data_IF_377021970421
#
_entry.id   IF_377021970421
#
_cell.length_a   1.000
_cell.length_b   1.000
_cell.length_c   1.000
_cell.angle_alpha   90.00
_cell.angle_beta   90.00
_cell.angle_gamma   90.00
#
_symmetry.space_group_name_H-M   'P 1'
#
loop_
_entity.id
_entity.type
_entity.pdbx_description
1 polymer ?
#
# COMPACT_ATOMS: atom_id res chain seq x y z
N UNK A 1 -17.40 15.25 15.24
CA UNK A 1 -16.71 15.80 13.93
C UNK A 1 -15.64 14.97 13.85
N UNK A 2 -15.54 14.28 13.03
CA UNK A 2 -14.54 12.76 12.85
C UNK A 2 -13.83 13.76 11.77
N UNK A 3 -12.53 14.02 12.11
CA UNK A 3 -11.55 14.58 11.17
C UNK A 3 -10.49 13.76 10.59
N UNK A 4 -10.52 13.49 9.02
CA UNK A 4 -9.92 12.43 8.60
C UNK A 4 -8.56 13.30 8.00
N UNK A 5 -7.63 12.30 8.97
CA UNK A 5 -6.26 13.34 8.36
C UNK A 5 -5.06 12.30 8.17
N UNK A 6 -4.73 12.73 6.89
CA UNK A 6 -4.11 11.45 6.41
C UNK A 6 -2.42 11.81 6.78
N UNK A 7 -1.86 10.77 7.26
CA UNK A 7 -0.86 11.36 8.39
C UNK A 7 0.50 10.67 7.97
N UNK A 8 1.56 10.45 7.33
CA UNK A 8 2.87 9.52 7.23
C UNK A 8 3.45 9.69 8.78
N UNK A 9 3.29 8.78 9.59
CA UNK A 9 4.33 8.66 10.79
C UNK A 9 5.85 7.73 10.81
N UNK A 10 6.72 8.35 10.59
CA UNK A 10 7.96 7.97 10.75
C UNK A 10 8.29 7.81 12.24
N UNK A 11 8.67 6.20 12.72
CA UNK A 11 9.14 5.93 13.66
C UNK A 11 10.38 4.77 13.88
N UNK A 12 10.93 5.50 15.30
CA UNK A 12 12.16 4.29 15.55
C UNK A 12 11.60 3.31 16.51
N UNK A 13 10.53 2.92 16.48
CA UNK A 13 9.77 1.83 17.11
C UNK A 13 8.07 1.89 16.96
N UNK A 14 7.62 1.52 17.83
CA UNK A 14 6.38 0.90 18.07
C UNK A 14 5.23 2.19 18.06
N UNK A 15 5.02 3.17 17.42
CA UNK A 15 4.22 3.94 17.21
C UNK A 15 3.11 3.67 18.04
N UNK A 16 2.14 4.57 19.04
CA UNK A 16 0.99 5.39 19.87
C UNK A 16 -0.15 5.55 19.18
N UNK A 17 0.64 5.82 18.02
CA UNK A 17 -0.85 5.72 17.02
C UNK A 17 -1.74 4.82 16.30
N UNK A 18 -2.74 4.11 16.53
CA UNK A 18 -3.80 3.23 15.66
C UNK A 18 -3.45 3.68 13.75
N UNK A 19 -2.56 2.51 13.48
CA UNK A 19 -2.58 2.50 12.24
C UNK A 19 -2.44 1.53 11.05
N UNK A 20 -3.19 2.34 10.01
CA UNK A 20 -3.41 1.46 8.76
C UNK A 20 -2.63 -0.11 8.56
N UNK A 21 -1.66 0.53 8.07
CA UNK A 21 -0.35 -0.10 7.46
C UNK A 21 1.12 -0.02 8.23
N UNK A 22 1.32 -0.66 8.61
CA UNK A 22 3.42 -1.11 9.13
C UNK A 22 4.12 -0.99 7.52
N UNK A 23 4.88 -0.40 7.34
CA UNK A 23 6.21 -0.60 6.19
C UNK A 23 7.39 -0.30 6.67
N UNK A 24 7.95 -1.65 7.26
CA UNK A 24 9.42 -1.48 7.91
C UNK A 24 10.54 -0.59 6.36
N UNK A 25 11.42 -0.26 6.94
CA UNK A 25 12.86 0.21 6.29
C UNK A 25 13.52 -1.03 5.88
N UNK A 26 14.43 -1.09 4.37
CA UNK A 26 15.12 -1.72 4.40
C UNK A 26 16.52 -1.34 5.51
N UNK A 27 17.61 -2.55 5.92
CA UNK A 27 18.94 -2.43 6.97
C UNK A 27 19.62 -1.00 5.79
N UNK A 28 19.93 -0.98 4.58
CA UNK A 28 20.26 -0.17 4.17
C UNK A 28 19.74 1.33 3.72
N UNK A 29 18.35 1.85 3.66
CA UNK A 29 18.00 2.56 3.81
C UNK A 29 17.84 3.30 5.51
N UNK A 30 17.98 2.30 6.34
CA UNK A 30 17.76 3.01 7.92
C UNK A 30 19.53 3.41 8.35
N UNK A 31 20.47 2.70 7.50
CA UNK A 31 21.81 3.13 7.84
C UNK A 31 22.25 4.74 6.90
N UNK A 32 21.12 4.71 5.43
CA UNK A 32 21.46 5.90 4.90
C UNK A 32 20.48 7.31 5.93
N UNK A 33 19.39 6.96 6.07
CA UNK A 33 18.41 7.75 6.88
C UNK A 33 19.22 8.29 8.51
N UNK A 34 20.03 7.63 8.56
CA UNK A 34 20.50 7.91 9.60
C UNK A 34 22.08 8.93 9.43
N UNK A 35 22.27 9.15 8.34
CA UNK A 35 23.65 9.91 8.06
C UNK A 35 23.46 10.53 7.52
N UNK A 36 21.72 10.93 6.86
CA UNK A 36 21.16 12.20 6.47
C UNK A 36 21.00 13.03 7.86
N UNK A 37 20.47 12.39 8.29
CA UNK A 37 19.51 13.44 10.08
C UNK A 37 20.81 14.31 10.69
N UNK A 38 22.14 14.04 10.21
CA UNK A 38 22.94 15.50 10.49
C UNK A 38 23.25 16.83 9.41
N UNK A 39 22.50 16.11 8.04
CA UNK A 39 22.47 17.22 6.83
C UNK A 39 21.45 18.11 7.05
N UNK A 40 21.58 18.95 6.64
CA UNK A 40 20.54 20.21 6.40
C UNK A 40 19.44 19.79 5.53
N UNK A 41 17.99 19.63 6.49
CA UNK A 41 16.72 19.44 5.51
C UNK A 41 17.14 19.89 3.87
N UNK A 42 17.18 18.71 2.51
CA UNK A 42 16.65 19.42 1.71
C UNK A 42 15.65 20.19 1.17
N UNK A 43 15.95 21.16 1.23
CA UNK A 43 14.54 22.41 0.64
C UNK A 43 14.59 22.49 -0.52
N UNK A 44 13.26 21.78 -0.55
CA UNK A 44 12.49 21.83 -2.26
C UNK A 44 12.03 23.34 -2.77
N UNK A 45 12.72 23.42 -3.51
CA UNK A 45 12.32 24.66 -4.62
C UNK A 45 10.81 25.22 -4.32
N UNK A 46 10.27 26.17 -4.13
CA UNK A 46 9.08 26.80 -3.74
C UNK A 46 7.78 26.15 -4.83
N UNK A 47 8.60 26.64 -6.15
CA UNK A 47 7.94 26.27 -7.46
C UNK A 47 7.77 24.87 -7.52
N UNK A 48 8.52 23.89 -7.52
CA UNK A 48 8.33 22.48 -7.18
C UNK A 48 7.66 22.05 -6.26
N UNK A 49 7.60 22.63 -5.21
CA UNK A 49 7.01 22.06 -3.77
C UNK A 49 5.21 22.43 -4.43
N UNK A 50 4.82 23.21 -4.61
CA UNK A 50 4.04 23.81 -4.76
C UNK A 50 3.01 23.31 -5.72
N UNK A 51 4.14 22.93 -7.38
CA UNK A 51 3.56 21.97 -7.91
C UNK A 51 3.13 20.43 -7.98
N UNK A 52 3.92 19.78 -7.20
CA UNK A 52 3.32 18.82 -6.39
C UNK A 52 2.23 18.16 -5.41
N UNK A 53 2.00 19.97 -4.62
CA UNK A 53 0.81 19.92 -3.77
C UNK A 53 -0.14 19.93 -4.83
N UNK A 54 -0.38 20.71 -5.73
CA UNK A 54 -1.07 20.72 -6.85
C UNK A 54 -1.70 19.46 -7.25
N UNK A 55 -0.65 18.74 -7.59
CA UNK A 55 -0.45 17.47 -8.35
C UNK A 55 -1.41 16.40 -7.16
N UNK A 56 -1.41 16.69 -6.38
CA UNK A 56 -1.77 15.86 -5.13
C UNK A 56 -3.47 16.09 -4.97
N UNK A 57 -3.49 17.77 -4.78
CA UNK A 57 -4.38 18.00 -4.76
C UNK A 57 -5.96 17.60 -5.82
N UNK A 58 -5.18 17.73 -7.21
CA UNK A 58 -5.99 17.11 -8.27
C UNK A 58 -6.34 15.50 -8.42
N UNK A 59 -4.75 14.81 -8.11
CA UNK A 59 -4.90 13.52 -7.69
C UNK A 59 -6.01 12.46 -6.99
N UNK A 60 -6.33 13.54 -5.79
CA UNK A 60 -7.53 13.23 -4.86
C UNK A 60 -9.08 12.98 -5.31
N UNK A 61 -8.76 14.23 -6.24
CA UNK A 61 -10.53 14.35 -7.19
C UNK A 61 -10.60 13.47 -8.36
N UNK A 62 -9.56 12.95 -8.84
CA UNK A 62 -9.55 11.87 -10.14
C UNK A 62 -11.08 10.68 -9.84
N UNK A 63 -11.71 10.75 -10.79
CA UNK A 63 -12.59 9.42 -10.44
C UNK A 63 -12.24 8.49 -11.15
N UNK A 64 -11.63 7.28 -9.99
CA UNK A 64 -10.71 6.66 -10.36
C UNK A 64 -12.20 5.05 -10.67
N UNK A 65 -11.70 4.29 -11.36
CA UNK A 65 -13.07 2.96 -12.29
C UNK A 65 -12.18 2.19 -12.42
N UNK A 66 -12.46 0.73 -11.76
CA UNK A 66 -11.75 0.00 -12.51
C UNK A 66 -12.87 -1.27 -13.43
N UNK A 67 -11.95 -1.12 -14.37
CA UNK A 67 -12.53 -1.85 -15.90
C UNK A 67 -12.99 -3.40 -15.26
N UNK A 68 -14.27 -3.87 -15.69
CA UNK A 68 -14.83 -5.12 -15.67
C UNK A 68 -13.72 -6.31 -16.34
N UNK A 69 -13.27 -5.93 -17.28
CA UNK A 69 -11.94 -6.73 -17.38
C UNK A 69 -11.27 -6.98 -16.65
N UNK A 70 -10.24 -5.81 -16.18
CA UNK A 70 -9.43 -6.31 -14.85
C UNK A 70 -9.86 -6.98 -13.67
N UNK A 71 -11.26 -7.02 -13.04
CA UNK A 71 -11.88 -7.23 -12.18
C UNK A 71 -12.22 -8.44 -12.43
N UNK A 72 -12.15 -9.31 -13.72
CA UNK A 72 -12.42 -10.73 -14.27
C UNK A 72 -10.94 -11.37 -13.72
N UNK A 73 -10.33 -10.83 -14.46
CA UNK A 73 -8.52 -11.02 -14.16
C UNK A 73 -8.57 -11.48 -12.81
N UNK A 74 -8.04 -10.20 -11.92
CA UNK A 74 -8.07 -10.19 -10.65
C UNK A 74 -8.63 -11.61 -9.88
N UNK A 75 -10.37 -11.72 -10.42
CA UNK A 75 -10.83 -12.79 -9.56
C UNK A 75 -10.54 -14.11 -10.09
N UNK A 76 -10.23 -14.48 -11.00
CA UNK A 76 -9.46 -15.44 -11.69
C UNK A 76 -7.87 -16.03 -11.14
N UNK A 77 -7.33 -14.53 -11.02
CA UNK A 77 -5.94 -14.92 -10.29
C UNK A 77 -5.72 -15.29 -8.84
N UNK A 78 -7.16 -14.36 -7.79
CA UNK A 78 -7.41 -14.74 -6.59
C UNK A 78 -7.63 -16.07 -6.18
N UNK A 79 -8.79 -16.80 -7.65
CA UNK A 79 -9.14 -18.16 -7.11
C UNK A 79 -8.04 -18.79 -7.69
N UNK A 80 -7.38 -18.53 -8.31
CA UNK A 80 -5.76 -19.81 -8.64
C UNK A 80 -5.10 -19.58 -7.72
N UNK A 81 -4.62 -18.24 -6.78
CA UNK A 81 -3.62 -18.47 -5.60
C UNK A 81 -4.27 -19.18 -4.56
N UNK A 82 -6.32 -19.30 -4.47
CA UNK A 82 -6.25 -19.72 -2.84
C UNK A 82 -5.95 -21.50 -3.83
N UNK A 83 -6.07 -22.59 -4.95
CA UNK A 83 -6.41 -23.14 -5.38
C UNK A 83 -4.62 -23.59 -5.00
N UNK A 84 -3.93 -22.73 -5.53
CA UNK A 84 -2.36 -23.47 -5.08
C UNK A 84 -2.01 -22.89 -3.55
N UNK A 85 -2.02 -22.34 -3.25
CA UNK A 85 -2.51 -22.36 -1.43
C UNK A 85 -3.07 -23.39 -0.55
N UNK A 86 -3.97 -23.91 -1.06
CA UNK A 86 -4.76 -25.43 -0.74
C UNK A 86 -3.69 -26.48 -0.91
N UNK A 87 -2.93 -26.98 -2.14
CA UNK A 87 -2.02 -27.70 -2.74
C UNK A 87 -1.04 -27.91 -2.24
N UNK A 88 -0.56 -26.53 -1.24
CA UNK A 88 0.94 -26.41 -0.95
C UNK A 88 0.97 -26.12 0.59
N UNK A 89 -0.37 -26.14 0.96
CA UNK A 89 -0.10 -26.08 2.64
C UNK A 89 -0.27 -24.88 3.21
N UNK A 90 0.39 -23.53 1.93
CA UNK A 90 0.68 -21.88 2.19
C UNK A 90 -0.12 -21.04 2.69
N UNK A 91 -0.47 -20.39 3.38
CA UNK A 91 -1.11 -19.22 3.65
C UNK A 91 -2.02 -18.88 3.03
N UNK A 92 -2.82 -19.03 3.17
CA UNK A 92 -4.45 -18.50 2.17
C UNK A 92 -4.50 -16.90 1.94
N UNK A 93 -4.03 -16.34 1.35
CA UNK A 93 -4.57 -14.93 0.63
C UNK A 93 -5.70 -14.39 1.02
N UNK A 94 -6.25 -13.50 2.62
CA UNK A 94 -7.92 -13.48 2.93
C UNK A 94 -8.46 -12.41 2.33
N UNK A 95 -9.41 -11.81 2.54
CA UNK A 95 -9.93 -11.29 1.60
C UNK A 95 -9.53 -9.56 2.12
N UNK A 96 -9.41 -9.25 3.57
CA UNK A 96 -8.38 -8.29 3.65
C UNK A 96 -7.45 -7.51 3.06
N UNK A 97 -6.67 -9.24 3.19
CA UNK A 97 -5.43 -9.08 2.32
C UNK A 97 -5.53 -8.33 0.50
N UNK A 98 -6.36 -9.18 -0.01
CA UNK A 98 -7.32 -8.63 -1.52
C UNK A 98 -7.58 -7.23 -1.48
N UNK A 99 -8.39 -7.36 -0.29
CA UNK A 99 -8.93 -5.22 -0.39
C UNK A 99 -7.75 -4.14 -0.41
N UNK A 100 -6.24 -4.68 0.28
CA UNK A 100 -5.64 -4.15 0.97
C UNK A 100 -4.79 -3.84 -0.48
N UNK A 101 -4.80 -4.86 -1.07
CA UNK A 101 -3.88 -4.78 -2.37
C UNK A 101 -4.11 -3.94 -3.53
N UNK A 102 -5.66 -4.00 -3.88
CA UNK A 102 -6.89 -3.66 -4.80
C UNK A 102 -6.45 -1.91 -4.28
N UNK A 103 -6.50 -1.47 -3.54
CA UNK A 103 -6.17 -0.17 -2.31
C UNK A 103 -4.50 0.37 -2.99
N UNK A 104 -3.90 -0.32 -2.95
CA UNK A 104 -2.73 -0.03 -3.67
C UNK A 104 -2.30 0.04 -4.56
N UNK A 105 -3.29 -1.20 -5.48
CA UNK A 105 -2.94 -0.55 -7.05
C UNK A 105 -3.43 0.69 -7.78
N UNK A 106 -5.22 0.99 -6.96
CA UNK A 106 -5.68 2.50 -7.47
C UNK A 106 -4.47 3.01 -6.53
N UNK A 107 -4.02 3.24 -5.43
CA UNK A 107 -3.00 4.24 -5.27
C UNK A 107 -1.64 4.51 -6.52
N UNK A 108 -1.00 3.67 -7.11
CA UNK A 108 0.09 3.22 -7.90
C UNK A 108 -0.71 3.96 -9.23
N UNK A 109 -1.94 3.57 -9.82
CA UNK A 109 -2.47 4.27 -11.08
C UNK A 109 -2.77 5.80 -10.67
N UNK A 110 -3.05 5.92 -9.07
CA UNK A 110 -3.80 7.73 -9.46
C UNK A 110 -2.23 8.05 -9.52
N UNK A 111 -0.89 7.36 -8.76
CA UNK A 111 0.23 8.11 -8.71
C UNK A 111 0.64 8.40 -10.04
N UNK A 112 0.22 7.56 -11.05
CA UNK A 112 0.79 7.88 -12.30
C UNK A 112 -0.21 8.51 -12.85
N UNK A 113 -1.57 9.12 -12.98
CA UNK A 113 -2.02 9.83 -13.29
C UNK A 113 -3.08 9.14 -14.24
N UNK A 114 -3.46 7.67 -13.72
CA UNK A 114 -4.19 6.98 -14.76
C UNK A 114 -5.35 7.01 -13.91
N UNK A 115 -6.91 7.25 -14.77
CA UNK A 115 -7.93 7.47 -13.90
C UNK A 115 -8.70 5.42 -14.16
N UNK A 116 -8.26 4.97 -14.80
CA UNK A 116 -8.83 3.40 -14.89
C UNK A 116 -7.52 2.30 -14.06
N UNK A 117 -7.63 1.44 -13.72
CA UNK A 117 -7.16 0.17 -13.25
C UNK A 117 -6.43 -0.63 -14.61
N UNK A 118 -5.23 -0.55 -14.91
CA UNK A 118 -4.31 -1.39 -15.66
C UNK A 118 -3.83 -2.49 -15.28
N UNK A 119 -3.52 -3.67 -16.03
CA UNK A 119 -2.86 -4.45 -15.61
C UNK A 119 -1.72 -5.06 -15.43
N UNK A 120 -0.90 -3.59 -15.38
CA UNK A 120 0.56 -3.16 -15.37
C UNK A 120 0.21 -2.68 -13.71
N UNK A 121 -0.24 -1.80 -13.63
CA UNK A 121 -0.64 -1.36 -12.13
C UNK A 121 -0.94 -1.97 -11.17
N UNK A 122 -1.77 -3.18 -11.31
CA UNK A 122 -2.07 -4.38 -10.43
C UNK A 122 -0.91 -5.11 -9.94
N UNK A 123 -0.15 -5.51 -11.50
CA UNK A 123 1.44 -5.71 -11.37
C UNK A 123 2.42 -5.68 -10.48
N UNK A 124 2.51 -3.95 -10.44
CA UNK A 124 3.38 -3.67 -9.60
C UNK A 124 3.08 -3.17 -8.00
N UNK A 125 1.63 -2.94 -8.07
CA UNK A 125 1.21 -3.19 -6.65
C UNK A 125 1.31 -4.75 -6.21
N UNK A 126 1.25 -5.99 -6.82
CA UNK A 126 1.19 -6.69 -6.40
C UNK A 126 2.86 -7.00 -6.13
N UNK A 127 3.96 -6.58 -6.32
CA UNK A 127 5.00 -6.57 -6.37
C UNK A 127 5.38 -5.68 -5.05
N UNK A 128 4.82 -4.03 -5.13
CA UNK A 128 5.04 -3.69 -3.74
C UNK A 128 4.77 -4.17 -2.56
N UNK A 129 3.23 -4.99 -2.76
CA UNK A 129 2.58 -5.91 -1.06
C UNK A 129 4.00 -6.35 -1.21
N UNK A 130 4.02 -7.23 -2.55
CA UNK A 130 5.23 -8.61 -1.74
C UNK A 130 6.25 -7.91 -1.11
N UNK A 131 6.95 -6.96 -1.46
CA UNK A 131 8.14 -5.98 -1.01
C UNK A 131 7.97 -5.98 0.70
N UNK A 132 6.43 -5.37 0.85
CA UNK A 132 6.25 -4.82 1.93
C UNK A 132 6.50 -6.20 3.29
N UNK A 133 5.87 -7.09 2.60
CA UNK A 133 5.20 -8.61 3.47
C UNK A 133 6.72 -9.07 3.74
N UNK A 134 7.60 -8.88 3.11
CA UNK A 134 8.67 -9.90 2.95
C UNK A 134 9.82 -8.78 3.84
N UNK A 135 9.88 -7.49 3.79
CA UNK A 135 10.29 -6.89 4.72
C UNK A 135 9.53 -6.96 6.33
N UNK A 136 8.08 -6.86 6.52
CA UNK A 136 7.88 -7.20 7.51
C UNK A 136 7.88 -8.50 8.18
N UNK A 137 7.87 -9.44 7.24
CA UNK A 137 8.43 -10.59 7.78
C UNK A 137 9.84 -10.81 8.33
N UNK A 138 11.14 -10.31 7.90
CA UNK A 138 12.57 -10.13 8.23
C UNK A 138 12.68 -8.97 9.26
N UNK A 139 11.77 -8.34 9.63
CA UNK A 139 11.44 -7.15 10.56
C UNK A 139 11.18 -7.97 11.85
N UNK A 140 10.22 -8.90 11.39
CA UNK A 140 9.52 -9.67 13.06
C UNK A 140 10.68 -10.63 13.39
N UNK A 141 11.60 -11.22 12.48
CA UNK A 141 12.59 -12.20 12.76
C UNK A 141 13.60 -11.22 13.40
N UNK A 142 13.80 -10.15 12.80
CA UNK A 142 15.24 -9.27 13.39
C UNK A 142 14.66 -8.13 14.46
N UNK A 143 13.19 -8.71 15.06
CA UNK A 143 12.78 -7.85 16.40
C UNK A 143 13.65 -8.27 17.61
N UNK A 144 14.29 -9.65 17.64
CA UNK A 144 14.93 -9.89 18.54
C UNK A 144 16.63 -9.28 18.71
N UNK A 145 16.87 -8.58 17.77
CA UNK A 145 17.91 -7.56 18.37
C UNK A 145 17.59 -6.12 17.55
N UNK A 146 18.02 -4.72 17.87
CA UNK A 146 17.88 -3.50 17.85
C UNK A 146 17.09 -3.31 16.61
N UNK A 147 16.22 -1.90 17.02
CA UNK A 147 16.42 -0.51 15.83
C UNK A 147 15.86 -0.65 14.59
N UNK A 148 14.53 -0.83 14.45
CA UNK A 148 14.30 -1.27 13.60
C UNK A 148 13.18 0.19 13.18
N UNK A 149 13.38 1.07 12.24
CA UNK A 149 13.25 1.96 11.79
C UNK A 149 11.40 1.92 10.42
N UNK A 150 10.24 2.12 10.94
CA UNK A 150 9.49 1.95 10.57
C UNK A 150 8.27 3.29 10.36
N UNK A 151 8.43 2.98 8.45
CA UNK A 151 7.21 3.74 8.05
C UNK A 151 6.31 3.59 8.22
N UNK A 152 5.09 4.67 8.81
CA UNK A 152 3.49 4.13 9.35
C UNK A 152 2.62 4.65 8.20
N UNK A 153 1.65 4.74 7.48
CA UNK A 153 0.96 4.88 6.80
C UNK A 153 -0.53 4.69 7.22
N UNK A 154 -0.69 5.74 8.15
CA UNK A 154 -2.38 6.14 8.16
C UNK A 154 -3.49 6.44 7.38
N UNK A 155 -4.32 5.37 6.97
CA UNK A 155 -4.78 5.71 5.30
C UNK A 155 -6.23 5.37 5.81
N UNK A 156 -6.97 5.82 6.58
CA UNK A 156 -8.66 5.28 7.21
C UNK A 156 -9.38 6.13 6.34
N UNK A 157 -9.71 4.35 5.94
CA UNK A 157 -11.22 4.20 4.70
C UNK A 157 -11.45 5.51 4.17
N UNK A 158 -11.10 4.97 2.67
CA UNK A 158 -11.65 5.51 1.12
C UNK A 158 -13.37 4.49 1.54
N UNK A 159 -14.08 5.02 2.31
CA UNK A 159 -15.26 4.78 2.44
C UNK A 159 -16.21 4.94 0.74
N UNK A 160 -16.17 3.86 0.08
CA UNK A 160 -17.37 3.95 -1.24
C UNK A 160 -18.10 3.14 -0.77
N UNK A 161 -19.37 3.05 -1.81
CA UNK A 161 -20.33 2.05 -1.75
C UNK A 161 -19.92 0.57 -1.54
N UNK A 162 -20.23 -0.90 -1.19
CA UNK A 162 -20.16 -1.95 -0.97
C UNK A 162 -20.31 -2.30 -2.98
N UNK A 163 -19.14 -2.86 -3.42
CA UNK A 163 -19.11 -3.18 -4.95
C UNK A 163 -19.51 -4.74 -4.69
N UNK A 164 -20.61 -5.17 -4.45
CA UNK A 164 -20.72 -6.31 -4.18
C UNK A 164 -20.62 -7.09 -5.69
N UNK A 165 -19.84 -7.54 -5.86
CA UNK A 165 -18.86 -8.46 -6.80
C UNK A 165 -20.03 -10.03 -6.80
N UNK A 166 -21.10 -10.25 -7.46
CA UNK A 166 -21.76 -11.25 -7.65
C UNK A 166 -20.41 -12.84 -7.73
N UNK A 167 -20.58 -13.24 -6.73
CA UNK A 167 -20.48 -14.82 -6.85
C UNK A 167 -21.45 -15.81 -6.79
N UNK A 168 -20.74 -16.29 -8.20
CA UNK A 168 -21.47 -17.46 -8.61
C UNK A 168 -21.79 -18.82 -7.55
N UNK A 169 -23.09 -18.92 -6.93
CA UNK A 169 -23.03 -20.00 -6.17
C UNK A 169 -23.09 -21.56 -7.08
N UNK A 170 -22.02 -22.04 -6.31
CA UNK A 170 -21.65 -23.05 -7.06
C UNK A 170 -22.63 -24.31 -5.95
N UNK A 171 -24.11 -25.11 -6.53
CA UNK A 171 -24.48 -25.98 -6.52
C UNK A 171 -23.85 -26.93 -7.07
#
# INVERSE_FOLDING_TARGET
>A
MDTNVRVLVLSAGKSILHNDCDVYLSSELCSLLAKTQDEPPVVLDPLHRDQIRQYLANARNLEFRVPQAVSEKISEEYAESRKQAHATGAKMMTQTELSGVITVARLVSIAKGEAELTMESWSEANELEQARVARNSQAKACKQGAGAVTVKLLLNKFRNPPCEIPIPSFS
#
